data_IF_594178010804
#
_entry.id   IF_594178010804
#
_cell.length_a   1.000
_cell.length_b   1.000
_cell.length_c   1.000
_cell.angle_alpha   90.00
_cell.angle_beta   90.00
_cell.angle_gamma   90.00
#
_symmetry.space_group_name_H-M   'P 1'
#
loop_
_entity.id
_entity.type
_entity.pdbx_description
1 polymer ?
#
# COMPACT_ATOMS: atom_id res chain seq x y z
N UNK A 1 -7.09 -17.05 5.13
CA UNK A 1 -5.23 -17.00 4.48
C UNK A 1 -5.22 -16.81 3.09
N UNK A 2 -5.52 -15.61 2.76
CA UNK A 2 -4.56 -15.14 1.61
C UNK A 2 -3.57 -15.95 0.88
N UNK A 3 -4.02 -16.05 -0.16
CA UNK A 3 -3.12 -16.75 -1.20
C UNK A 3 -2.15 -15.32 -1.60
N UNK A 4 -0.58 -15.95 -2.40
CA UNK A 4 -0.23 -14.84 -3.11
C UNK A 4 -0.26 -14.57 -4.59
N UNK A 5 -1.61 -15.30 -4.76
CA UNK A 5 -1.85 -14.88 -5.88
C UNK A 5 -2.85 -14.16 -6.19
N UNK A 6 -3.86 -13.96 -4.58
CA UNK A 6 -4.60 -12.91 -4.33
C UNK A 6 -3.78 -11.50 -4.39
N UNK A 7 -2.75 -11.44 -3.40
CA UNK A 7 -2.13 -10.16 -3.40
C UNK A 7 -1.48 -10.15 -4.68
N UNK A 8 -1.31 -10.90 -5.80
CA UNK A 8 -0.68 -10.07 -7.14
C UNK A 8 -2.10 -9.84 -7.79
N UNK A 9 -2.76 -10.14 -7.83
CA UNK A 9 -4.12 -9.41 -8.31
C UNK A 9 -4.42 -8.11 -7.86
N UNK A 10 -4.69 -7.84 -6.28
CA UNK A 10 -4.64 -7.07 -5.64
C UNK A 10 -3.64 -5.61 -6.00
N UNK A 11 -2.29 -5.84 -6.29
CA UNK A 11 -1.18 -4.96 -6.42
C UNK A 11 -1.67 -4.63 -8.39
N UNK A 12 -1.52 -5.63 -8.72
CA UNK A 12 -2.38 -4.94 -9.83
C UNK A 12 -3.57 -3.65 -10.50
N UNK A 13 -4.74 -4.46 -9.86
CA UNK A 13 -5.64 -3.62 -9.65
C UNK A 13 -5.44 -2.33 -8.77
N UNK A 14 -4.59 -2.32 -8.07
CA UNK A 14 -4.66 -0.81 -7.15
C UNK A 14 -4.13 0.36 -7.88
N UNK A 15 -3.07 0.20 -8.95
CA UNK A 15 -3.58 1.40 -10.18
C UNK A 15 -4.16 1.76 -10.71
N UNK A 16 -5.99 1.01 -10.57
CA UNK A 16 -6.90 1.61 -11.56
C UNK A 16 -7.34 2.57 -10.28
N UNK A 17 -6.81 3.09 -8.91
CA UNK A 17 -7.46 4.06 -7.91
C UNK A 17 -7.19 5.02 -8.50
N UNK A 18 -6.10 5.41 -9.40
CA UNK A 18 -5.66 7.19 -10.49
C UNK A 18 -6.79 7.24 -11.04
N UNK A 19 -7.07 8.53 -11.24
CA UNK A 19 -8.39 9.37 -11.58
C UNK A 19 -7.74 9.77 -12.68
N UNK A 20 -6.54 10.12 -12.75
CA UNK A 20 -5.78 10.44 -13.75
C UNK A 20 -5.09 9.75 -15.31
N UNK A 21 -5.11 8.51 -14.95
CA UNK A 21 -5.30 7.28 -15.89
C UNK A 21 -5.79 6.30 -16.23
N UNK A 22 -6.76 6.52 -15.72
CA UNK A 22 -8.33 5.33 -15.64
C UNK A 22 -9.23 6.71 -16.01
N UNK A 23 -10.51 5.92 -16.55
CA UNK A 23 -11.46 6.75 -17.11
C UNK A 23 -12.64 6.70 -16.57
N UNK A 24 -12.73 5.30 -15.44
CA UNK A 24 -13.33 5.28 -14.55
C UNK A 24 -12.49 4.30 -13.78
N UNK A 25 -12.05 5.70 -12.60
CA UNK A 25 -11.33 4.83 -11.26
C UNK A 25 -12.23 4.32 -10.52
N UNK A 26 -11.63 2.79 -9.80
CA UNK A 26 -11.98 1.97 -8.81
C UNK A 26 -12.86 2.68 -7.43
N UNK A 27 -13.93 2.40 -7.03
CA UNK A 27 -14.48 2.86 -6.06
C UNK A 27 -15.05 1.92 -5.16
N UNK A 28 -15.60 2.22 -3.75
CA UNK A 28 -16.06 1.30 -2.49
C UNK A 28 -17.37 0.97 -3.51
N UNK A 29 -16.97 -1.16 -3.11
CA UNK A 29 -18.10 -1.43 -3.64
C UNK A 29 -18.26 -2.46 -5.12
N UNK A 30 -16.80 -2.03 -5.29
CA UNK A 30 -16.28 -2.87 -6.92
C UNK A 30 -15.47 -3.45 -6.19
N UNK A 31 -15.60 -4.91 -7.37
CA UNK A 31 -15.14 -6.43 -7.39
C UNK A 31 -13.65 -6.46 -7.68
N UNK A 32 -12.72 -6.70 -7.26
CA UNK A 32 -11.32 -6.96 -7.48
C UNK A 32 -10.80 -8.01 -6.90
N UNK A 33 -9.34 -8.40 -7.33
CA UNK A 33 -8.31 -9.42 -7.08
C UNK A 33 -8.79 -10.66 -7.56
N UNK A 34 -9.15 -10.63 -8.40
CA UNK A 34 -9.80 -11.78 -9.84
C UNK A 34 -10.82 -11.99 -8.87
N UNK A 35 -11.86 -11.57 -9.11
CA UNK A 35 -13.15 -11.54 -8.35
C UNK A 35 -13.63 -12.25 -7.08
N UNK A 36 -12.45 -12.21 -6.15
CA UNK A 36 -12.46 -12.99 -5.31
C UNK A 36 -12.38 -11.62 -3.72
N UNK A 37 -12.27 -10.48 -3.96
CA UNK A 37 -12.24 -9.51 -3.59
C UNK A 37 -13.79 -8.59 -3.74
N UNK A 38 -13.44 -7.81 -2.83
CA UNK A 38 -14.60 -6.13 -2.47
C UNK A 38 -13.84 -5.24 -2.10
N UNK A 39 -13.84 -3.72 -2.69
CA UNK A 39 -13.30 -2.49 -1.83
C UNK A 39 -14.54 -2.24 -0.89
N UNK A 40 -13.98 -2.08 0.51
CA UNK A 40 -14.63 -2.04 1.54
C UNK A 40 -14.50 -0.18 1.53
N UNK A 41 -13.75 0.58 1.68
CA UNK A 41 -13.59 1.67 1.91
C UNK A 41 -13.27 2.69 0.61
N UNK A 42 -13.96 3.62 0.28
CA UNK A 42 -13.24 4.72 -0.76
C UNK A 42 -11.71 4.86 -0.61
N UNK A 43 -11.38 4.18 -2.38
CA UNK A 43 -9.92 4.35 -2.56
C UNK A 43 -9.10 5.29 -2.23
N UNK A 44 -8.08 5.88 -2.26
CA UNK A 44 -7.34 7.09 -1.81
C UNK A 44 -6.47 7.49 -3.08
N UNK A 45 -6.74 8.78 -3.75
CA UNK A 45 -6.00 9.05 -4.74
C UNK A 45 -5.55 10.48 -4.20
N UNK A 46 -4.62 10.28 -3.87
CA UNK A 46 -3.54 11.43 -3.31
C UNK A 46 -2.49 12.15 -3.77
N UNK A 47 -3.09 13.36 -4.94
CA UNK A 47 -3.00 13.83 -6.06
C UNK A 47 -1.56 15.04 -5.55
N UNK A 48 -1.56 15.25 -4.28
CA UNK A 48 -0.52 16.41 -3.76
C UNK A 48 0.77 15.86 -3.30
N UNK A 49 0.50 14.51 -2.82
CA UNK A 49 1.95 13.70 -2.55
C UNK A 49 2.56 12.54 -3.14
N UNK A 50 1.16 11.75 -4.06
CA UNK A 50 0.82 10.98 -5.12
C UNK A 50 0.37 9.56 -4.40
N UNK A 51 0.16 9.39 -2.91
CA UNK A 51 0.06 8.01 -2.10
C UNK A 51 -1.14 7.69 -3.05
N UNK A 52 -1.47 6.42 -2.98
CA UNK A 52 -2.82 5.78 -3.73
C UNK A 52 -2.55 4.21 -3.10
N UNK A 53 -4.17 4.18 -2.38
CA UNK A 53 -4.23 3.18 -1.62
C UNK A 53 -5.79 2.04 -2.04
N UNK A 54 -6.04 1.09 -1.83
CA UNK A 54 -7.35 0.58 -1.83
C UNK A 54 -7.41 -0.23 -0.65
N UNK A 55 -8.51 -0.66 -0.06
CA UNK A 55 -9.33 -1.27 1.29
C UNK A 55 -10.02 -2.09 0.79
N UNK A 56 -9.71 -3.85 0.93
CA UNK A 56 -10.72 -4.93 0.17
C UNK A 56 -10.67 -6.06 1.53
N UNK A 57 -11.62 -6.42 1.25
CA UNK A 57 -11.84 -8.14 2.02
C UNK A 57 -12.31 -9.15 1.01
N UNK A 58 -12.46 -10.08 1.40
CA UNK A 58 -12.37 -11.41 0.67
C UNK A 58 -14.27 -11.45 0.77
N UNK A 59 -14.34 -11.68 -0.35
CA UNK A 59 -16.29 -12.33 -0.62
C UNK A 59 -16.11 -13.34 0.05
N UNK A 60 -17.55 -13.57 1.01
CA UNK A 60 -17.87 -14.58 1.79
C UNK A 60 -18.68 -15.41 0.20
N UNK A 61 -17.56 -17.13 0.57
CA UNK A 61 -18.47 -18.07 -0.64
C UNK A 61 -20.01 -18.02 -0.46
N UNK A 62 -20.25 -18.10 -1.74
CA UNK A 62 -22.06 -18.26 -1.44
C UNK A 62 -22.50 -17.04 -1.56
N UNK A 63 -22.76 -16.10 -1.58
CA UNK A 63 -22.82 -14.88 -1.68
C UNK A 63 -23.04 -13.79 -2.14
N UNK A 64 -23.26 -12.99 -2.49
CA UNK A 64 -23.06 -12.03 -3.54
C UNK A 64 -22.56 -10.83 -2.89
N UNK A 65 -21.41 -10.50 -2.52
CA UNK A 65 -20.93 -9.46 -2.56
C UNK A 65 -21.02 -8.91 -1.06
N UNK A 66 -21.25 -9.91 -0.11
CA UNK A 66 -20.86 -10.13 1.77
C UNK A 66 -19.23 -10.16 2.18
N UNK A 67 -19.17 -8.92 2.07
CA UNK A 67 -17.40 -8.69 2.62
C UNK A 67 -17.04 -9.65 3.75
N UNK A 68 -15.78 -10.52 4.15
CA UNK A 68 -15.52 -11.31 5.23
C UNK A 68 -14.67 -10.01 5.83
N UNK A 69 -14.96 -9.36 6.23
CA UNK A 69 -14.03 -7.56 7.18
C UNK A 69 -13.23 -8.88 8.42
N UNK A 70 -13.18 -9.97 8.42
CA UNK A 70 -12.13 -10.22 9.52
C UNK A 70 -11.12 -10.35 9.09
N UNK A 71 -10.99 -10.73 7.55
CA UNK A 71 -9.57 -10.55 7.03
C UNK A 71 -9.06 -8.95 6.13
N UNK A 72 -8.47 -8.15 6.22
CA UNK A 72 -8.63 -7.16 5.29
C UNK A 72 -6.79 -6.79 4.87
N UNK A 73 -6.82 -6.58 3.15
CA UNK A 73 -5.93 -6.01 2.63
C UNK A 73 -5.70 -4.69 2.71
N UNK A 74 -4.97 -4.07 3.03
CA UNK A 74 -4.50 -2.28 2.05
C UNK A 74 -3.93 -2.86 1.07
N UNK A 75 -3.81 -2.12 -0.18
CA UNK A 75 -3.04 -2.47 -1.17
C UNK A 75 -2.64 -1.04 -1.76
N UNK A 76 -1.35 -1.14 -1.69
CA UNK A 76 -0.22 0.48 -2.44
C UNK A 76 -0.26 0.21 -3.47
N UNK A 77 -0.83 1.33 -4.29
CA UNK A 77 -0.44 1.47 -5.84
C UNK A 77 0.81 2.00 -5.98
N UNK A 78 2.20 1.35 -6.72
CA UNK A 78 3.20 2.23 -7.15
C UNK A 78 2.80 3.15 -8.31
N UNK A 79 4.18 3.87 -8.07
CA UNK A 79 4.04 4.78 -9.55
C UNK A 79 4.10 4.10 -10.69
N UNK A 80 3.63 4.88 -11.78
CA UNK A 80 3.38 3.95 -12.88
C UNK A 80 4.19 3.18 -13.48
N UNK A 81 4.11 2.34 -14.27
CA UNK A 81 4.63 1.59 -14.71
C UNK A 81 5.55 1.83 -15.84
N UNK A 82 5.12 2.92 -16.87
CA UNK A 82 6.13 3.81 -17.59
C UNK A 82 6.75 4.50 -17.43
N UNK A 83 6.47 4.98 -15.58
CA UNK A 83 7.77 5.74 -15.36
C UNK A 83 8.91 5.25 -14.56
N UNK A 84 8.45 3.93 -14.23
CA UNK A 84 9.41 2.90 -13.53
C UNK A 84 10.91 3.15 -13.61
N UNK A 85 11.62 3.79 -14.41
CA UNK A 85 12.92 3.93 -14.91
C UNK A 85 13.48 5.14 -14.54
N UNK A 86 12.65 6.43 -14.00
CA UNK A 86 12.97 7.55 -13.28
C UNK A 86 12.54 7.33 -11.79
N UNK A 87 11.72 6.34 -11.59
CA UNK A 87 11.05 6.86 -9.94
C UNK A 87 11.96 5.70 -8.97
N UNK A 88 12.60 4.54 -9.17
CA UNK A 88 13.54 4.30 -8.39
C UNK A 88 14.43 5.25 -7.54
N UNK A 89 15.10 6.23 -8.35
CA UNK A 89 15.80 7.05 -7.83
C UNK A 89 15.19 8.41 -6.60
N UNK A 90 13.53 8.55 -7.52
CA UNK A 90 13.21 9.81 -6.65
C UNK A 90 11.56 9.35 -5.79
N UNK A 91 12.44 8.40 -5.00
CA UNK A 91 11.69 7.85 -3.63
C UNK A 91 11.72 8.94 -2.35
N UNK A 92 10.10 10.04 -2.79
CA UNK A 92 10.10 10.79 -1.81
C UNK A 92 9.80 10.05 -0.57
N UNK A 93 10.23 9.20 -0.01
CA UNK A 93 9.69 8.73 1.38
C UNK A 93 10.95 9.21 2.38
N UNK A 94 10.26 9.63 3.59
CA UNK A 94 10.67 9.98 4.34
C UNK A 94 10.77 8.93 5.56
N UNK A 95 11.77 8.31 5.90
CA UNK A 95 11.84 7.82 7.55
C UNK A 95 13.82 8.14 8.37
N UNK A 96 13.14 8.43 9.28
CA UNK A 96 14.36 8.92 10.12
C UNK A 96 14.17 10.29 10.59
N UNK A 97 13.31 10.81 10.77
CA UNK A 97 12.44 11.71 11.59
C UNK A 97 11.54 13.06 10.65
N UNK A 98 11.99 13.45 9.44
CA UNK A 98 11.28 14.56 8.72
C UNK A 98 10.33 14.08 7.92
N UNK A 99 8.82 13.95 8.53
CA UNK A 99 7.74 13.32 7.88
C UNK A 99 6.92 14.24 7.01
N UNK A 100 7.67 15.52 6.72
CA UNK A 100 7.35 16.39 6.16
C UNK A 100 8.61 16.75 4.52
N UNK A 101 8.40 17.03 3.57
CA UNK A 101 9.21 17.60 2.49
C UNK A 101 9.07 18.61 2.23
N UNK A 102 10.36 19.41 1.39
CA UNK A 102 9.97 20.50 0.76
C UNK A 102 9.11 20.69 -0.64
N UNK A 103 8.02 20.78 -0.52
CA UNK A 103 7.30 20.61 -1.66
C UNK A 103 7.50 22.07 -2.68
N UNK A 104 8.07 22.85 -2.38
CA UNK A 104 8.44 24.00 -3.42
C UNK A 104 9.75 25.24 -2.44
N UNK A 105 10.56 25.31 -2.96
CA UNK A 105 11.49 25.64 -2.10
C UNK A 105 11.48 27.35 -2.56
N UNK A 106 10.79 28.13 -3.04
CA UNK A 106 10.73 29.45 -3.44
C UNK A 106 9.57 29.55 -2.35
N UNK A 107 8.63 28.89 -2.21
CA UNK A 107 7.54 29.07 -0.96
C UNK A 107 7.41 28.89 0.23
N UNK A 108 8.78 27.73 0.18
CA UNK A 108 9.10 27.29 1.60
C UNK A 108 7.62 26.30 1.87
N UNK A 109 7.02 25.91 1.08
CA UNK A 109 5.93 25.17 1.20
C UNK A 109 6.36 23.34 1.41
N UNK A 110 5.70 22.88 2.18
CA UNK A 110 5.70 21.33 3.02
C UNK A 110 4.82 20.39 2.83
N UNK A 111 5.21 19.56 1.99
CA UNK A 111 4.09 17.94 1.99
C UNK A 111 4.20 16.82 2.70
N UNK A 112 3.00 16.25 3.30
CA UNK A 112 3.85 15.05 3.65
C UNK A 112 3.97 13.88 2.37
N UNK A 113 5.43 13.31 3.16
CA UNK A 113 5.42 12.12 2.20
C UNK A 113 4.57 11.14 2.17
N UNK A 114 4.78 10.15 0.88
CA UNK A 114 3.82 9.03 0.82
C UNK A 114 3.37 8.19 2.13
N UNK A 115 4.80 7.82 2.84
CA UNK A 115 4.50 7.06 3.71
C UNK A 115 4.27 7.18 4.63
N UNK A 116 3.86 8.69 5.23
CA UNK A 116 3.39 9.36 6.65
C UNK A 116 2.03 9.14 6.33
N UNK A 117 1.59 9.39 4.74
CA UNK A 117 0.42 9.56 4.61
C UNK A 117 -0.14 8.16 4.52
N UNK A 118 0.76 7.06 3.95
CA UNK A 118 0.20 5.81 3.95
C UNK A 118 -0.06 5.09 5.59
N UNK A 119 0.92 5.43 6.16
CA UNK A 119 0.88 4.79 7.76
C UNK A 119 -0.49 5.50 8.40
N UNK A 120 -0.79 6.83 8.44
CA UNK A 120 -1.69 7.13 9.02
C UNK A 120 -3.22 7.04 8.91
N UNK A 121 -3.09 6.64 7.20
CA UNK A 121 -3.86 6.23 6.92
C UNK A 121 -4.23 4.57 7.31
N UNK A 122 -3.14 3.66 7.51
CA UNK A 122 -3.54 2.44 7.85
C UNK A 122 -3.71 2.60 9.22
N UNK A 123 -3.15 3.64 10.14
CA UNK A 123 -3.75 3.62 11.53
C UNK A 123 -5.54 3.79 11.89
N UNK A 124 -5.98 4.74 10.60
CA UNK A 124 -7.43 5.07 10.36
C UNK A 124 -8.16 3.66 10.16
N UNK A 125 -7.57 2.92 9.43
CA UNK A 125 -8.17 1.51 8.86
C UNK A 125 -8.41 0.67 10.14
N UNK A 126 -7.22 0.51 10.98
CA UNK A 126 -6.96 -0.31 12.13
C UNK A 126 -8.12 0.24 12.90
N UNK A 127 -8.19 1.36 13.65
CA UNK A 127 -9.09 1.81 14.04
C UNK A 127 -10.54 1.68 13.73
N UNK A 128 -10.82 1.49 12.72
CA UNK A 128 -12.27 1.37 11.60
C UNK A 128 -12.76 -0.39 12.01
N UNK A 129 -11.36 -1.11 11.86
CA UNK A 129 -11.38 -2.27 11.73
C UNK A 129 -10.95 -3.19 13.33
N UNK A 130 -11.34 -3.04 14.59
CA UNK A 130 -10.12 -3.45 15.02
C UNK A 130 -10.16 -4.70 15.51
N UNK A 131 -10.92 -5.33 15.16
CA UNK A 131 -10.62 -6.75 15.58
C UNK A 131 -10.17 -8.17 13.66
N UNK A 132 -9.92 -7.34 12.96
CA UNK A 132 -9.29 -7.27 11.50
C UNK A 132 -8.15 -8.12 12.19
N UNK A 133 -7.88 -9.02 10.85
CA UNK A 133 -6.72 -9.27 10.70
C UNK A 133 -6.18 -8.37 9.46
N UNK A 134 -5.37 -7.07 9.36
CA UNK A 134 -5.11 -6.08 8.51
C UNK A 134 -3.43 -6.31 7.72
N UNK A 135 -3.47 -7.18 6.62
CA UNK A 135 -2.67 -7.21 5.88
C UNK A 135 -2.14 -6.11 5.00
N UNK A 136 -1.21 -5.72 4.58
CA UNK A 136 -0.47 -5.05 3.39
C UNK A 136 0.24 -5.82 1.58
N UNK A 137 -0.06 -5.06 0.87
CA UNK A 137 0.96 -5.66 -0.51
C UNK A 137 1.15 -4.34 -1.20
N UNK A 138 1.96 -4.28 -1.93
CA UNK A 138 2.20 -3.25 -3.00
C UNK A 138 3.13 -3.79 -3.82
N UNK A 139 3.05 -2.84 -5.40
CA UNK A 139 4.09 -3.25 -5.82
C UNK A 139 5.40 -1.70 -6.41
N UNK A 140 6.41 -2.14 -6.55
CA UNK A 140 7.80 -1.01 -6.70
C UNK A 140 7.77 0.40 -5.54
N UNK A 141 7.18 1.25 -5.77
CA UNK A 141 7.29 2.54 -4.61
C UNK A 141 5.78 2.01 -3.33
N UNK A 142 5.18 1.63 -4.18
CA UNK A 142 3.48 1.07 -3.14
C UNK A 142 3.83 -0.25 -2.54
N UNK A 143 5.02 -1.09 -2.66
CA UNK A 143 6.00 -2.38 -1.71
C UNK A 143 6.20 -1.52 -0.59
N UNK A 144 7.31 -0.52 -1.22
CA UNK A 144 7.91 0.10 0.10
C UNK A 144 6.89 0.52 0.93
N UNK A 145 5.94 1.51 0.83
CA UNK A 145 5.23 1.99 1.28
C UNK A 145 4.25 0.84 2.29
N UNK A 146 3.67 0.20 1.99
CA UNK A 146 3.07 -1.53 2.50
C UNK A 146 4.19 -1.93 3.31
N UNK A 147 5.19 -1.98 3.31
CA UNK A 147 6.38 -3.06 4.02
C UNK A 147 6.40 -2.13 4.88
N UNK A 148 6.95 -0.53 4.87
CA UNK A 148 6.96 0.58 5.60
C UNK A 148 5.80 0.28 6.87
N UNK A 149 4.43 0.31 6.53
CA UNK A 149 3.47 0.61 7.37
C UNK A 149 2.94 -1.02 8.02
N UNK A 150 3.61 -2.20 7.62
CA UNK A 150 3.29 -3.29 8.04
C UNK A 150 4.75 -3.64 9.21
N UNK A 151 5.81 -2.58 9.05
CA UNK A 151 6.54 -2.31 9.98
C UNK A 151 6.41 -1.86 11.43
N UNK A 152 5.33 -0.24 10.83
CA UNK A 152 4.82 0.41 12.06
C UNK A 152 4.15 -0.23 13.00
N UNK A 153 2.95 -1.03 11.74
CA UNK A 153 2.18 -1.70 13.03
C UNK A 153 1.79 -3.09 13.34
N UNK A 154 3.28 -3.49 12.91
CA UNK A 154 3.07 -4.92 13.37
C UNK A 154 2.55 -6.16 12.26
N UNK A 155 2.05 -5.56 11.11
CA UNK A 155 1.47 -6.20 10.29
C UNK A 155 2.14 -7.53 9.13
N UNK A 156 1.44 -7.88 8.81
CA UNK A 156 2.07 -9.05 7.71
C UNK A 156 2.12 -8.14 6.41
N UNK A 157 2.89 -8.29 5.26
CA UNK A 157 2.97 -7.86 4.20
C UNK A 157 3.79 -8.77 3.33
N UNK A 158 2.80 -9.02 2.15
CA UNK A 158 3.24 -9.80 0.66
C UNK A 158 3.26 -8.74 -0.46
N UNK A 159 4.30 -8.36 -0.72
CA UNK A 159 4.31 -7.58 -1.74
C UNK A 159 5.80 -7.61 -2.45
N UNK A 160 5.91 -7.01 -3.72
CA UNK A 160 6.46 -7.19 -5.71
C UNK A 160 7.44 -6.00 -5.86
N UNK A 161 8.38 -6.77 -5.84
CA UNK A 161 9.80 -5.78 -6.52
C UNK A 161 9.76 -4.30 -5.92
N UNK A 162 9.48 -4.46 -4.22
CA UNK A 162 9.57 -3.07 -3.60
C UNK A 162 11.38 -2.44 -3.79
N UNK A 163 11.61 -0.95 -3.35
CA UNK A 163 12.59 -0.51 -4.11
C UNK A 163 13.25 -0.60 -2.02
N UNK A 164 14.59 -0.28 -2.26
CA UNK A 164 15.46 -0.40 -0.98
C UNK A 164 14.76 0.58 -0.02
N UNK A 165 14.63 -0.11 1.05
CA UNK A 165 13.99 0.79 2.49
C UNK A 165 15.30 1.36 3.27
N UNK A 166 16.32 1.17 2.91
CA UNK A 166 17.41 1.35 3.91
C UNK A 166 17.79 3.28 4.16
N UNK A 167 17.20 3.89 3.44
CA UNK A 167 16.70 5.24 3.62
C UNK A 167 15.58 5.62 4.57
N UNK A 168 14.72 4.74 5.18
CA UNK A 168 13.93 4.91 5.89
C UNK A 168 13.20 4.47 6.79
N UNK A 169 14.35 3.35 7.43
CA UNK A 169 13.87 2.43 8.40
C UNK A 169 15.58 2.52 9.43
N UNK A 170 15.34 2.34 10.75
CA UNK A 170 16.83 2.40 11.21
C UNK A 170 17.43 1.03 10.44
N UNK A 171 19.01 0.92 10.91
CA UNK A 171 19.55 -0.41 10.99
C UNK A 171 18.73 -1.35 11.69
N UNK A 172 18.20 -1.08 12.67
CA UNK A 172 17.09 -2.05 13.64
C UNK A 172 16.42 -2.58 12.47
N UNK A 173 15.11 -1.97 12.25
CA UNK A 173 13.60 -1.93 11.31
C UNK A 173 14.43 -2.82 10.23
N UNK A 174 15.71 -2.57 9.34
CA UNK A 174 16.33 -3.20 8.35
C UNK A 174 16.19 -4.63 8.65
N UNK A 175 17.64 -4.64 9.89
CA UNK A 175 17.70 -6.54 10.76
C UNK A 175 16.60 -7.36 11.00
N UNK A 176 14.97 -6.31 11.61
CA UNK A 176 13.91 -6.77 11.85
C UNK A 176 13.46 -7.57 10.67
N UNK A 177 12.91 -6.93 9.35
CA UNK A 177 12.23 -7.32 8.02
C UNK A 177 13.34 -8.50 7.96
N UNK A 178 14.35 -8.56 7.67
CA UNK A 178 16.07 -9.58 6.86
C UNK A 178 15.61 -10.73 7.69
N UNK A 179 14.92 -10.59 9.38
CA UNK A 179 15.12 -11.48 10.63
C UNK A 179 13.35 -12.39 10.36
N UNK A 180 12.59 -11.67 9.65
CA UNK A 180 11.52 -12.63 10.19
C UNK A 180 10.48 -12.40 8.32
N UNK A 181 11.20 -13.57 7.50
CA UNK A 181 10.69 -13.31 6.12
C UNK A 181 9.53 -14.27 6.15
N UNK A 182 8.88 -14.56 6.60
CA UNK A 182 7.48 -15.18 7.16
C UNK A 182 6.54 -13.97 7.34
N UNK A 183 6.85 -12.84 7.84
CA UNK A 183 5.99 -11.84 8.14
C UNK A 183 6.13 -10.52 7.24
N UNK A 184 7.19 -10.40 6.18
CA UNK A 184 7.75 -9.94 5.32
C UNK A 184 8.35 -10.47 4.05
N UNK A 185 6.90 -10.82 3.26
CA UNK A 185 7.44 -11.55 2.26
C UNK A 185 7.56 -10.31 0.71
N UNK A 186 8.86 -10.72 0.20
CA UNK A 186 9.12 -9.76 -0.69
C UNK A 186 9.44 -10.42 -1.67
N UNK A 187 8.33 -10.84 -2.87
CA UNK A 187 8.56 -11.16 -4.13
C UNK A 187 9.16 -10.88 -5.59
N UNK A 188 10.04 -10.90 -6.75
CA UNK A 188 10.26 -10.56 -7.53
C UNK A 188 9.88 -10.25 -8.69
N UNK A 189 8.93 -11.09 -8.83
CA UNK A 189 8.13 -11.07 -10.08
C UNK A 189 6.23 -10.72 -9.39
N UNK A 190 5.84 -10.12 -10.41
CA UNK A 190 3.93 -10.03 -10.89
C UNK A 190 4.12 -11.26 -11.80
#
# INVERSE_FOLDING_TARGET
>A
MISEESYRYLVEDAYRVDSKKVKIPLKRGDIVGNSDYVIIEPPIDNTSNGMQAMVVAPIKEGMTAKPDTSEIVIAYAGTNLGERLDIATDVEMVAGGDTYLLADPKTKTFRKSQGKSALEYAEKISSKYPNSEITTTGHSLGESEALYVALKMGWMNVGYNGSDLHHMISNHGIDYIKSHPGQFRKNRKI
#
